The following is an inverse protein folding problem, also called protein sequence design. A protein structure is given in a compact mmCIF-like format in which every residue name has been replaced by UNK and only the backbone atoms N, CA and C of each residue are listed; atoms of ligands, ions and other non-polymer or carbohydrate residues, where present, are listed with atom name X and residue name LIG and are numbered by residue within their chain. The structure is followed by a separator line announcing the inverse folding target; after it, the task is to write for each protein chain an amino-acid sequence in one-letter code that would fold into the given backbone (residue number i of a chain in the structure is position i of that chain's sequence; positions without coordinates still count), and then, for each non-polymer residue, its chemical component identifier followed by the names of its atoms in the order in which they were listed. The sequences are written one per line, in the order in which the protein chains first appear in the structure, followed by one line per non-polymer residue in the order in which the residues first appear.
data_IF_031020629658
#
_entry.id   IF_031020629658
#
_cell.length_a   1.000
_cell.length_b   1.000
_cell.length_c   1.000
_cell.angle_alpha   90.00
_cell.angle_beta   90.00
_cell.angle_gamma   90.00
#
_symmetry.space_group_name_H-M   'P 1'
#
loop_
_entity.id
_entity.type
_entity.pdbx_description
1 polymer ?
2 non-polymer ?
3 non-polymer ?
4 non-polymer ?
5 water ?
#
# COMPACT_ATOMS: atom_id res chain seq x y z
N UNK A 10 -5.77 6.35 17.30
CA UNK A 10 -6.62 6.61 16.14
C UNK A 10 -5.83 6.77 14.85
N UNK A 11 -6.25 5.99 13.83
CA UNK A 11 -5.85 6.20 12.43
C UNK A 11 -6.60 7.47 11.93
N UNK A 12 -5.90 8.46 11.30
CA UNK A 12 -6.61 9.69 10.86
C UNK A 12 -7.66 9.46 9.75
N UNK A 13 -8.69 10.33 9.71
CA UNK A 13 -9.92 10.14 8.93
C UNK A 13 -9.83 10.50 7.43
N UNK A 14 -8.75 11.13 7.02
CA UNK A 14 -8.64 11.54 5.63
C UNK A 14 -8.89 13.03 5.51
N UNK A 15 -8.07 13.72 4.70
CA UNK A 15 -8.09 15.19 4.61
C UNK A 15 -8.95 15.77 3.50
N UNK A 16 -9.37 14.92 2.57
CA UNK A 16 -10.11 15.35 1.39
C UNK A 16 -11.61 15.55 1.61
N UNK A 17 -12.30 16.08 0.59
CA UNK A 17 -13.76 16.34 0.73
C UNK A 17 -14.69 15.12 0.65
N UNK A 18 -14.20 13.97 0.17
CA UNK A 18 -15.03 12.78 -0.02
C UNK A 18 -15.11 11.96 1.27
N UNK A 19 -16.30 11.45 1.56
CA UNK A 19 -16.46 10.36 2.53
C UNK A 19 -15.78 9.09 1.99
N UNK A 20 -15.39 8.20 2.89
CA UNK A 20 -14.60 7.02 2.51
C UNK A 20 -15.31 5.70 2.86
N UNK A 21 -15.43 4.82 1.87
CA UNK A 21 -15.86 3.45 2.06
C UNK A 21 -14.74 2.44 1.96
N UNK A 22 -14.96 1.23 2.48
CA UNK A 22 -14.02 0.12 2.42
C UNK A 22 -14.75 -1.22 2.23
N UNK A 23 -14.17 -2.14 1.41
CA UNK A 23 -14.66 -3.52 1.31
C UNK A 23 -13.48 -4.41 0.93
N UNK A 24 -13.70 -5.73 0.93
CA UNK A 24 -12.68 -6.67 0.48
C UNK A 24 -13.14 -7.41 -0.75
N UNK A 25 -12.20 -7.66 -1.68
CA UNK A 25 -12.45 -8.43 -2.90
C UNK A 25 -11.42 -9.54 -3.08
N UNK A 26 -11.92 -10.76 -3.26
CA UNK A 26 -11.09 -11.90 -3.63
C UNK A 26 -11.64 -12.59 -4.89
N UNK A 27 -10.86 -12.57 -5.98
CA UNK A 27 -11.21 -13.25 -7.22
C UNK A 27 -9.96 -13.67 -8.06
N UNK A 28 -9.82 -14.96 -8.42
CA UNK A 28 -10.65 -16.08 -7.93
C UNK A 28 -10.35 -16.39 -6.45
N UNK A 29 -10.92 -17.49 -5.92
CA UNK A 29 -10.79 -17.94 -4.53
C UNK A 29 -9.41 -18.62 -4.22
N UNK A 30 -8.57 -18.90 -5.25
CA UNK A 30 -7.36 -19.70 -5.07
C UNK A 30 -6.17 -18.86 -4.61
N UNK A 31 -5.06 -19.55 -4.27
CA UNK A 31 -3.78 -18.91 -3.91
C UNK A 31 -3.13 -18.12 -5.11
N UNK A 32 -3.64 -18.34 -6.34
CA UNK A 32 -3.24 -17.61 -7.55
C UNK A 32 -4.21 -16.48 -7.96
N UNK A 33 -5.35 -16.39 -7.29
CA UNK A 33 -6.30 -15.32 -7.53
C UNK A 33 -5.85 -14.02 -6.93
N UNK A 34 -6.65 -12.95 -7.12
CA UNK A 34 -6.35 -11.65 -6.53
C UNK A 34 -7.11 -11.50 -5.22
N UNK A 35 -6.41 -11.00 -4.20
CA UNK A 35 -7.03 -10.56 -2.95
C UNK A 35 -6.64 -9.10 -2.70
N UNK A 36 -7.63 -8.21 -2.55
CA UNK A 36 -7.35 -6.80 -2.24
C UNK A 36 -8.37 -6.20 -1.27
N UNK A 37 -7.95 -5.15 -0.56
CA UNK A 37 -8.84 -4.26 0.21
C UNK A 37 -9.03 -2.97 -0.60
N UNK A 38 -10.29 -2.64 -0.86
CA UNK A 38 -10.65 -1.49 -1.66
C UNK A 38 -11.06 -0.31 -0.73
N UNK A 39 -10.50 0.87 -0.98
CA UNK A 39 -10.89 2.15 -0.36
C UNK A 39 -11.40 2.99 -1.50
N UNK A 40 -12.49 3.71 -1.26
CA UNK A 40 -13.20 4.35 -2.38
C UNK A 40 -14.04 5.52 -1.88
N UNK A 41 -14.28 6.52 -2.74
CA UNK A 41 -15.17 7.62 -2.36
C UNK A 41 -16.56 7.06 -2.13
N UNK A 42 -17.16 7.35 -0.97
CA UNK A 42 -18.44 6.72 -0.67
C UNK A 42 -19.62 7.71 -0.67
N UNK A 43 -20.78 7.20 -1.08
CA UNK A 43 -22.05 7.93 -1.12
C UNK A 43 -22.47 8.35 0.32
N UNK A 44 -22.27 7.45 1.28
CA UNK A 44 -22.78 7.57 2.66
C UNK A 44 -21.66 7.54 3.68
N UNK A 45 -21.93 8.13 4.84
CA UNK A 45 -20.98 8.30 5.92
C UNK A 45 -21.56 7.83 7.27
N UNK A 46 -22.49 6.85 7.24
CA UNK A 46 -23.19 6.38 8.45
C UNK A 46 -23.09 4.86 8.66
N UNK A 47 -22.03 4.26 8.13
CA UNK A 47 -21.83 2.82 8.27
C UNK A 47 -20.94 2.53 9.48
N UNK A 48 -20.92 1.27 9.89
CA UNK A 48 -19.90 0.77 10.85
C UNK A 48 -18.51 1.06 10.32
N UNK A 49 -17.57 1.43 11.22
CA UNK A 49 -16.17 1.56 10.83
C UNK A 49 -15.58 0.17 10.49
N UNK A 50 -14.46 0.18 9.75
CA UNK A 50 -13.83 -1.03 9.24
C UNK A 50 -12.90 -1.66 10.28
N UNK A 51 -13.09 -2.96 10.59
CA UNK A 51 -12.18 -3.69 11.49
C UNK A 51 -10.76 -3.72 10.87
N UNK A 52 -9.75 -3.27 11.64
CA UNK A 52 -8.40 -2.98 11.15
C UNK A 52 -7.62 -4.26 10.83
N UNK A 53 -7.56 -5.17 11.79
CA UNK A 53 -6.95 -6.49 11.60
C UNK A 53 -8.07 -7.54 11.79
N UNK A 54 -8.64 -8.09 10.72
CA UNK A 54 -9.93 -8.79 10.85
C UNK A 54 -9.93 -10.27 11.25
N UNK A 55 -8.75 -10.91 11.44
CA UNK A 55 -8.70 -12.35 11.76
C UNK A 55 -7.58 -12.60 12.73
N UNK A 56 -7.81 -13.48 13.69
CA UNK A 56 -6.80 -13.94 14.65
C UNK A 56 -5.51 -14.45 13.98
N UNK A 57 -5.62 -15.11 12.82
CA UNK A 57 -4.44 -15.69 12.16
C UNK A 57 -3.45 -14.59 11.68
N UNK A 58 -3.93 -13.35 11.38
CA UNK A 58 -3.02 -12.22 11.08
C UNK A 58 -2.15 -11.92 12.31
N UNK A 59 -2.72 -11.99 13.53
CA UNK A 59 -1.95 -11.80 14.77
C UNK A 59 -0.90 -12.87 14.99
N UNK A 60 -1.23 -14.15 14.70
CA UNK A 60 -0.25 -15.26 14.69
C UNK A 60 0.89 -15.01 13.70
N UNK A 61 0.55 -14.59 12.49
CA UNK A 61 1.53 -14.17 11.47
C UNK A 61 2.39 -13.02 11.97
N UNK A 62 1.78 -11.96 12.52
CA UNK A 62 2.56 -10.83 13.06
C UNK A 62 3.53 -11.25 14.17
N UNK A 63 3.12 -12.19 15.05
CA UNK A 63 3.98 -12.64 16.16
C UNK A 63 5.19 -13.42 15.61
N UNK A 64 4.99 -14.30 14.59
CA UNK A 64 6.08 -14.98 13.86
C UNK A 64 7.04 -13.95 13.19
N UNK A 65 6.50 -12.92 12.47
CA UNK A 65 7.34 -11.88 11.85
C UNK A 65 8.22 -11.18 12.93
N UNK A 66 7.64 -10.93 14.11
CA UNK A 66 8.33 -10.23 15.21
C UNK A 66 9.29 -11.14 16.02
N UNK A 67 9.36 -12.43 15.68
CA UNK A 67 10.23 -13.39 16.33
C UNK A 67 9.77 -13.82 17.71
N UNK A 68 8.44 -13.75 18.00
CA UNK A 68 7.91 -14.25 19.27
C UNK A 68 7.12 -15.54 19.07
N UNK A 69 6.75 -16.23 20.18
CA UNK A 69 5.87 -17.41 20.16
C UNK A 69 4.48 -16.98 19.72
N UNK A 70 3.73 -17.87 19.02
CA UNK A 70 2.39 -17.58 18.52
C UNK A 70 1.44 -17.05 19.61
N UNK A 71 1.70 -17.36 20.89
CA UNK A 71 0.93 -16.91 22.06
C UNK A 71 0.99 -15.40 22.27
N UNK A 72 2.08 -14.76 21.86
CA UNK A 72 2.12 -13.29 21.80
C UNK A 72 1.07 -12.77 20.81
N UNK A 73 0.79 -13.53 19.74
CA UNK A 73 -0.30 -13.27 18.79
C UNK A 73 -1.63 -13.13 19.50
N UNK A 74 -1.98 -14.07 20.39
CA UNK A 74 -3.18 -13.95 21.21
C UNK A 74 -3.19 -12.69 22.09
N UNK A 75 -2.04 -12.27 22.65
CA UNK A 75 -1.98 -11.03 23.45
C UNK A 75 -2.15 -9.79 22.54
N UNK A 76 -1.51 -9.79 21.37
CA UNK A 76 -1.73 -8.68 20.43
C UNK A 76 -3.19 -8.60 20.01
N UNK A 77 -3.87 -9.76 19.82
CA UNK A 77 -5.29 -9.80 19.45
C UNK A 77 -6.14 -9.24 20.61
N UNK A 78 -5.82 -9.58 21.88
CA UNK A 78 -6.47 -8.96 23.04
C UNK A 78 -6.34 -7.41 23.03
N UNK A 79 -5.15 -6.88 22.76
CA UNK A 79 -4.88 -5.46 22.82
C UNK A 79 -5.40 -4.66 21.62
N UNK A 80 -5.46 -5.30 20.42
CA UNK A 80 -5.71 -4.63 19.15
C UNK A 80 -6.81 -5.23 18.25
N UNK A 81 -7.33 -6.41 18.60
CA UNK A 81 -8.33 -7.15 17.80
C UNK A 81 -9.68 -6.47 17.56
N UNK A 82 -10.02 -5.43 18.32
CA UNK A 82 -11.27 -4.70 18.12
C UNK A 82 -11.04 -3.26 17.57
N UNK A 83 -9.77 -2.88 17.36
CA UNK A 83 -9.42 -1.61 16.73
C UNK A 83 -10.05 -1.48 15.32
N UNK A 84 -10.57 -0.31 15.02
CA UNK A 84 -11.19 -0.01 13.73
C UNK A 84 -10.39 1.05 13.03
N UNK A 85 -10.68 1.26 11.76
CA UNK A 85 -10.09 2.30 10.95
C UNK A 85 -11.26 3.12 10.38
N UNK A 86 -11.14 4.48 10.26
CA UNK A 86 -12.33 5.28 9.90
C UNK A 86 -12.67 5.25 8.40
N UNK A 87 -13.20 4.12 7.95
CA UNK A 87 -13.76 3.93 6.60
C UNK A 87 -15.07 3.19 6.78
N UNK A 88 -16.11 3.65 6.07
CA UNK A 88 -17.47 3.09 6.12
C UNK A 88 -17.48 1.73 5.46
N UNK A 89 -17.64 0.64 6.28
CA UNK A 89 -17.54 -0.74 5.77
C UNK A 89 -18.72 -0.99 4.84
N UNK A 90 -18.42 -1.41 3.59
CA UNK A 90 -19.43 -1.76 2.57
C UNK A 90 -20.39 -0.63 2.18
N UNK A 91 -19.96 0.61 2.40
CA UNK A 91 -20.74 1.79 2.01
C UNK A 91 -20.94 1.75 0.47
N UNK A 92 -22.09 2.17 -0.10
CA UNK A 92 -22.16 2.33 -1.55
C UNK A 92 -21.10 3.30 -2.08
N UNK A 93 -20.51 2.98 -3.24
CA UNK A 93 -19.64 3.88 -4.02
C UNK A 93 -20.37 5.20 -4.38
N UNK A 94 -19.72 6.34 -4.17
CA UNK A 94 -20.29 7.63 -4.59
C UNK A 94 -20.46 7.57 -6.14
N UNK A 95 -21.70 7.74 -6.66
CA UNK A 95 -21.90 7.65 -8.11
C UNK A 95 -21.58 8.97 -8.80
N UNK A 96 -21.56 8.93 -10.14
CA UNK A 96 -21.53 10.12 -10.99
C UNK A 96 -20.16 10.62 -11.39
N UNK A 97 -19.10 9.92 -11.02
CA UNK A 97 -17.73 10.35 -11.35
C UNK A 97 -16.84 9.15 -11.61
N UNK A 98 -15.95 9.27 -12.61
CA UNK A 98 -14.86 8.29 -12.80
C UNK A 98 -13.69 8.67 -11.93
N UNK A 99 -13.14 7.68 -11.25
CA UNK A 99 -12.08 7.84 -10.26
C UNK A 99 -10.76 7.28 -10.78
N UNK A 100 -9.65 8.03 -10.59
CA UNK A 100 -8.31 7.43 -10.84
C UNK A 100 -8.06 6.28 -9.87
N UNK A 101 -7.15 5.35 -10.25
CA UNK A 101 -6.89 4.10 -9.54
C UNK A 101 -5.46 4.02 -9.04
N UNK A 102 -5.31 3.77 -7.76
CA UNK A 102 -4.03 3.42 -7.18
C UNK A 102 -4.05 1.91 -6.85
N UNK A 103 -3.02 1.19 -7.32
CA UNK A 103 -2.75 -0.15 -6.78
C UNK A 103 -1.66 0.02 -5.71
N UNK A 104 -1.91 -0.48 -4.49
CA UNK A 104 -1.04 -0.33 -3.32
C UNK A 104 -0.36 -1.67 -2.91
N UNK A 105 0.99 -1.64 -2.73
CA UNK A 105 1.75 -2.84 -2.33
C UNK A 105 2.35 -2.73 -0.91
N UNK A 106 2.00 -3.70 -0.03
CA UNK A 106 2.43 -3.72 1.38
C UNK A 106 3.87 -4.19 1.55
N UNK A 107 4.45 -3.93 2.70
CA UNK A 107 5.83 -4.34 3.02
C UNK A 107 5.95 -5.80 3.51
N UNK A 108 7.19 -6.20 3.78
CA UNK A 108 7.53 -7.48 4.39
C UNK A 108 6.94 -7.58 5.80
N UNK A 109 6.22 -8.66 6.07
CA UNK A 109 5.55 -8.88 7.35
C UNK A 109 4.26 -8.09 7.47
N UNK A 110 3.85 -7.41 6.42
CA UNK A 110 2.57 -6.66 6.46
C UNK A 110 1.49 -7.51 5.78
N UNK A 111 0.35 -6.90 5.44
CA UNK A 111 -0.77 -7.49 4.67
C UNK A 111 -1.67 -6.31 4.23
N UNK A 112 -2.82 -6.59 3.61
CA UNK A 112 -3.58 -5.56 2.85
C UNK A 112 -4.21 -4.41 3.71
N UNK A 113 -4.45 -4.61 5.03
CA UNK A 113 -5.28 -3.72 5.84
C UNK A 113 -4.40 -2.68 6.61
N UNK A 114 -3.05 -2.81 6.53
CA UNK A 114 -2.14 -2.07 7.44
C UNK A 114 -1.67 -0.69 6.91
N UNK A 115 -2.25 -0.26 5.81
CA UNK A 115 -1.91 1.03 5.20
C UNK A 115 -3.16 1.83 4.94
N UNK A 116 -4.09 1.75 5.90
CA UNK A 116 -5.37 2.44 5.83
C UNK A 116 -5.24 3.96 5.98
N UNK A 117 -4.27 4.46 6.75
CA UNK A 117 -4.11 5.93 6.83
C UNK A 117 -3.88 6.54 5.39
N UNK A 118 -3.01 5.90 4.60
CA UNK A 118 -2.75 6.25 3.19
C UNK A 118 -3.99 6.00 2.30
N UNK A 119 -4.53 4.79 2.36
CA UNK A 119 -5.64 4.34 1.51
C UNK A 119 -6.87 5.22 1.71
N UNK A 120 -7.22 5.47 2.97
CA UNK A 120 -8.32 6.37 3.35
C UNK A 120 -8.04 7.80 2.87
N UNK A 121 -6.83 8.35 3.09
CA UNK A 121 -6.57 9.71 2.65
C UNK A 121 -6.70 9.86 1.13
N UNK A 122 -6.13 8.95 0.36
CA UNK A 122 -6.22 8.99 -1.11
C UNK A 122 -7.69 8.92 -1.55
N UNK A 123 -8.49 8.03 -0.91
CA UNK A 123 -9.89 7.88 -1.24
C UNK A 123 -10.69 9.14 -0.93
N UNK A 124 -10.39 9.82 0.22
CA UNK A 124 -11.03 11.08 0.63
C UNK A 124 -10.76 12.20 -0.40
N UNK A 125 -9.72 12.04 -1.24
CA UNK A 125 -9.43 12.99 -2.33
C UNK A 125 -9.99 12.57 -3.72
N UNK A 126 -10.77 11.48 -3.78
CA UNK A 126 -11.41 11.04 -5.03
C UNK A 126 -10.72 9.93 -5.78
N UNK A 127 -9.85 9.14 -5.10
CA UNK A 127 -9.21 7.94 -5.64
C UNK A 127 -9.94 6.66 -5.22
N UNK A 128 -9.90 5.66 -6.12
CA UNK A 128 -10.11 4.28 -5.71
C UNK A 128 -8.72 3.67 -5.46
N UNK A 129 -8.57 2.99 -4.32
CA UNK A 129 -7.34 2.35 -3.85
C UNK A 129 -7.56 0.87 -3.71
N UNK A 130 -6.77 0.08 -4.47
CA UNK A 130 -6.70 -1.38 -4.33
C UNK A 130 -5.41 -1.78 -3.63
N UNK A 131 -5.50 -2.06 -2.31
CA UNK A 131 -4.40 -2.53 -1.49
C UNK A 131 -4.39 -4.06 -1.63
N UNK A 132 -3.42 -4.55 -2.41
CA UNK A 132 -3.29 -5.97 -2.70
C UNK A 132 -2.79 -6.73 -1.48
N UNK A 133 -3.21 -7.99 -1.31
CA UNK A 133 -2.56 -8.87 -0.37
C UNK A 133 -1.72 -9.87 -1.15
N UNK A 134 -0.40 -9.85 -0.88
CA UNK A 134 0.53 -10.70 -1.63
C UNK A 134 0.53 -12.15 -1.11
N UNK A 135 0.61 -13.11 -2.04
CA UNK A 135 0.65 -14.57 -1.78
C UNK A 135 2.03 -15.16 -2.05
N UNK A 136 3.06 -14.30 -1.99
CA UNK A 136 4.47 -14.68 -2.20
C UNK A 136 5.16 -15.16 -0.88
N UNK A 137 4.38 -15.21 0.25
CA UNK A 137 4.87 -15.55 1.60
C UNK A 137 5.74 -14.41 2.20
N UNK A 138 5.62 -13.16 1.67
CA UNK A 138 6.15 -11.95 2.31
C UNK A 138 5.09 -11.33 3.26
N UNK A 139 3.80 -11.70 3.10
CA UNK A 139 2.81 -11.22 4.09
C UNK A 139 3.04 -11.94 5.43
N UNK A 140 2.81 -11.27 6.59
CA UNK A 140 2.80 -11.98 7.90
C UNK A 140 1.87 -13.20 7.82
N UNK A 141 0.65 -12.98 7.30
CA UNK A 141 -0.30 -14.04 7.00
C UNK A 141 -1.15 -13.59 5.82
N UNK A 142 -1.69 -14.59 5.11
CA UNK A 142 -2.74 -14.39 4.11
C UNK A 142 -3.58 -15.66 4.00
N UNK A 143 -4.73 -15.56 3.35
CA UNK A 143 -5.57 -16.74 3.18
C UNK A 143 -6.18 -16.80 1.80
N UNK A 144 -6.68 -17.99 1.47
CA UNK A 144 -7.29 -18.34 0.18
C UNK A 144 -8.13 -19.62 0.43
N UNK A 145 -8.72 -20.19 -0.64
CA UNK A 145 -9.57 -21.40 -0.54
C UNK A 145 -9.02 -22.47 -1.49
N UNK A 146 -8.93 -23.72 -1.03
CA UNK A 146 -8.32 -24.81 -1.80
C UNK A 146 -9.09 -25.10 -3.10
N UNK A 147 -10.43 -24.93 -3.05
CA UNK A 147 -11.32 -25.20 -4.19
C UNK A 147 -12.66 -24.54 -3.99
N UNK A 148 -13.61 -24.76 -4.92
CA UNK A 148 -14.92 -24.09 -4.88
C UNK A 148 -15.75 -24.48 -3.63
N UNK A 149 -15.69 -25.75 -3.23
CA UNK A 149 -16.37 -26.24 -2.01
C UNK A 149 -15.93 -25.48 -0.77
N UNK A 150 -14.59 -25.33 -0.57
CA UNK A 150 -13.99 -24.65 0.58
C UNK A 150 -14.42 -23.16 0.62
N UNK A 151 -14.41 -22.50 -0.55
CA UNK A 151 -14.84 -21.11 -0.71
C UNK A 151 -16.29 -20.93 -0.27
N UNK A 152 -17.22 -21.80 -0.71
CA UNK A 152 -18.64 -21.84 -0.32
C UNK A 152 -18.86 -21.87 1.18
N UNK A 153 -18.20 -22.81 1.89
CA UNK A 153 -18.39 -23.01 3.33
C UNK A 153 -17.48 -22.12 4.18
N UNK A 154 -16.64 -21.31 3.53
CA UNK A 154 -15.72 -20.39 4.18
C UNK A 154 -14.60 -21.08 4.94
N UNK A 155 -14.13 -22.23 4.40
CA UNK A 155 -13.02 -22.97 4.98
C UNK A 155 -11.68 -22.41 4.47
N UNK A 156 -11.12 -21.48 5.25
CA UNK A 156 -9.91 -20.73 4.87
C UNK A 156 -8.67 -21.59 5.02
N UNK A 157 -7.77 -21.57 4.01
CA UNK A 157 -6.41 -22.08 4.15
C UNK A 157 -5.50 -20.87 4.40
N UNK A 158 -4.65 -20.94 5.46
CA UNK A 158 -3.72 -19.85 5.79
C UNK A 158 -2.32 -20.11 5.24
N UNK A 159 -1.66 -19.04 4.81
CA UNK A 159 -0.29 -19.07 4.28
C UNK A 159 0.49 -18.06 5.11
N UNK A 160 1.54 -18.53 5.79
CA UNK A 160 2.30 -17.71 6.71
C UNK A 160 3.62 -17.25 6.11
N UNK A 161 4.13 -16.09 6.58
CA UNK A 161 5.46 -15.57 6.30
C UNK A 161 6.53 -16.69 6.22
N UNK A 162 7.31 -16.65 5.15
CA UNK A 162 8.46 -17.55 5.03
C UNK A 162 9.70 -16.85 5.58
N UNK A 163 10.42 -17.53 6.45
CA UNK A 163 11.73 -17.07 6.93
C UNK A 163 12.79 -17.67 6.02
N UNK A 164 13.83 -16.89 5.74
CA UNK A 164 14.89 -17.30 4.80
C UNK A 164 16.20 -17.49 5.54
N UNK A 165 16.99 -18.47 5.10
CA UNK A 165 18.41 -18.51 5.38
C UNK A 165 19.10 -17.45 4.51
N UNK A 166 20.28 -16.93 4.95
CA UNK A 166 21.04 -15.88 4.24
C UNK A 166 21.34 -16.24 2.80
N UNK A 167 21.64 -17.52 2.51
CA UNK A 167 21.96 -18.03 1.18
C UNK A 167 20.77 -18.00 0.21
N UNK A 168 19.54 -17.96 0.75
CA UNK A 168 18.29 -17.90 -0.04
C UNK A 168 17.87 -16.47 -0.38
N UNK A 169 18.39 -15.47 0.35
CA UNK A 169 17.92 -14.06 0.28
C UNK A 169 17.85 -13.50 -1.14
N UNK A 170 18.99 -13.47 -1.87
CA UNK A 170 19.06 -12.84 -3.21
C UNK A 170 18.00 -13.41 -4.13
N UNK A 171 18.00 -14.75 -4.29
CA UNK A 171 17.13 -15.47 -5.19
C UNK A 171 15.67 -15.41 -4.80
N UNK A 172 15.33 -15.69 -3.53
CA UNK A 172 13.94 -15.72 -3.09
C UNK A 172 13.33 -14.32 -3.07
N UNK A 173 14.03 -13.27 -2.59
CA UNK A 173 13.47 -11.90 -2.62
C UNK A 173 13.14 -11.43 -4.03
N UNK A 174 13.97 -11.84 -4.97
CA UNK A 174 13.73 -11.52 -6.39
C UNK A 174 12.57 -12.32 -6.96
N UNK A 175 12.44 -13.63 -6.65
CA UNK A 175 11.24 -14.41 -7.06
C UNK A 175 9.96 -13.73 -6.51
N UNK A 176 10.00 -13.32 -5.25
CA UNK A 176 8.90 -12.67 -4.55
C UNK A 176 8.52 -11.31 -5.18
N UNK A 177 9.53 -10.43 -5.49
CA UNK A 177 9.22 -9.11 -6.08
C UNK A 177 8.59 -9.29 -7.47
N UNK A 178 9.03 -10.35 -8.18
CA UNK A 178 8.44 -10.65 -9.48
C UNK A 178 6.99 -11.16 -9.37
N UNK A 179 6.70 -12.07 -8.43
CA UNK A 179 5.30 -12.43 -8.12
C UNK A 179 4.44 -11.23 -7.66
N UNK A 180 4.96 -10.41 -6.76
CA UNK A 180 4.31 -9.15 -6.32
C UNK A 180 3.89 -8.23 -7.51
N UNK A 181 4.78 -8.03 -8.48
CA UNK A 181 4.48 -7.27 -9.71
C UNK A 181 3.35 -7.92 -10.50
N UNK A 182 3.38 -9.27 -10.64
CA UNK A 182 2.33 -10.01 -11.38
C UNK A 182 0.97 -9.85 -10.67
N UNK A 183 1.00 -9.89 -9.34
CA UNK A 183 -0.17 -9.69 -8.48
C UNK A 183 -0.70 -8.27 -8.62
N UNK A 184 0.18 -7.25 -8.74
CA UNK A 184 -0.28 -5.87 -9.00
C UNK A 184 -0.94 -5.74 -10.36
N UNK A 185 -0.33 -6.35 -11.40
CA UNK A 185 -0.90 -6.34 -12.75
C UNK A 185 -2.22 -7.08 -12.80
N UNK A 186 -2.31 -8.23 -12.11
CA UNK A 186 -3.52 -9.05 -12.12
C UNK A 186 -4.65 -8.30 -11.40
N UNK A 187 -4.33 -7.64 -10.27
CA UNK A 187 -5.30 -6.81 -9.56
C UNK A 187 -5.81 -5.68 -10.45
N UNK A 188 -4.89 -4.98 -11.19
CA UNK A 188 -5.29 -4.00 -12.20
C UNK A 188 -6.28 -4.59 -13.23
N UNK A 189 -5.94 -5.75 -13.83
CA UNK A 189 -6.80 -6.33 -14.88
C UNK A 189 -8.17 -6.69 -14.31
N UNK A 190 -8.22 -7.24 -13.08
CA UNK A 190 -9.47 -7.51 -12.37
C UNK A 190 -10.33 -6.25 -12.24
N UNK A 191 -9.77 -5.15 -11.70
CA UNK A 191 -10.53 -3.90 -11.52
C UNK A 191 -10.98 -3.33 -12.86
N UNK A 192 -10.09 -3.28 -13.86
CA UNK A 192 -10.46 -2.82 -15.20
C UNK A 192 -11.56 -3.70 -15.81
N UNK A 193 -11.53 -5.04 -15.61
CA UNK A 193 -12.58 -5.91 -16.14
C UNK A 193 -13.91 -5.70 -15.44
N UNK A 194 -13.87 -5.43 -14.11
CA UNK A 194 -15.06 -5.05 -13.34
C UNK A 194 -15.59 -3.69 -13.85
N UNK A 195 -14.67 -2.75 -14.15
CA UNK A 195 -15.08 -1.44 -14.70
C UNK A 195 -15.80 -1.64 -16.06
N UNK A 196 -15.27 -2.56 -16.91
CA UNK A 196 -15.80 -2.92 -18.23
C UNK A 196 -16.91 -3.98 -18.21
N UNK A 197 -17.52 -4.17 -17.02
CA UNK A 197 -18.79 -4.84 -16.76
C UNK A 197 -18.80 -6.34 -16.59
N UNK A 198 -17.61 -6.99 -16.66
CA UNK A 198 -17.44 -8.44 -16.45
C UNK A 198 -18.07 -8.87 -15.10
N UNK A 199 -18.99 -9.88 -15.14
CA UNK A 199 -19.54 -10.40 -13.89
C UNK A 199 -18.45 -11.14 -13.12
N UNK A 200 -18.22 -10.73 -11.88
CA UNK A 200 -17.27 -11.37 -10.97
C UNK A 200 -18.06 -11.70 -9.70
N UNK A 201 -18.03 -12.97 -9.26
CA UNK A 201 -18.57 -13.37 -7.96
C UNK A 201 -17.42 -13.29 -6.94
N UNK A 202 -17.50 -12.33 -6.03
CA UNK A 202 -16.54 -12.19 -4.95
C UNK A 202 -16.50 -13.51 -4.17
N UNK A 203 -15.29 -14.12 -3.97
CA UNK A 203 -15.18 -15.37 -3.19
C UNK A 203 -15.53 -15.11 -1.72
N UNK A 204 -15.48 -13.83 -1.32
CA UNK A 204 -15.92 -13.43 0.02
C UNK A 204 -17.39 -13.02 -0.06
N UNK A 205 -18.19 -13.49 0.89
CA UNK A 205 -19.62 -13.19 0.88
C UNK A 205 -19.82 -11.88 1.61
N UNK A 206 -19.77 -10.75 0.87
CA UNK A 206 -19.86 -9.42 1.48
C UNK A 206 -20.97 -8.59 0.86
N UNK A 207 -21.57 -7.72 1.64
CA UNK A 207 -22.72 -6.94 1.18
C UNK A 207 -22.31 -5.65 0.45
N UNK A 208 -21.40 -5.79 -0.53
CA UNK A 208 -20.98 -4.73 -1.47
C UNK A 208 -21.02 -5.33 -2.86
N UNK A 209 -22.00 -4.91 -3.66
CA UNK A 209 -22.16 -5.34 -5.05
C UNK A 209 -21.06 -4.74 -5.95
N UNK A 210 -20.18 -5.59 -6.54
CA UNK A 210 -19.09 -5.16 -7.43
C UNK A 210 -19.58 -4.48 -8.73
N UNK A 211 -20.85 -4.67 -9.09
CA UNK A 211 -21.48 -3.99 -10.22
C UNK A 211 -21.50 -2.44 -10.10
N UNK A 212 -21.43 -1.88 -8.88
CA UNK A 212 -21.27 -0.43 -8.64
C UNK A 212 -20.05 0.14 -9.34
N UNK A 213 -18.96 -0.65 -9.40
CA UNK A 213 -17.70 -0.24 -9.99
C UNK A 213 -17.73 -0.14 -11.53
N UNK A 214 -18.82 -0.64 -12.19
CA UNK A 214 -18.96 -0.55 -13.64
C UNK A 214 -18.99 0.93 -14.00
N UNK A 215 -18.21 1.30 -15.03
CA UNK A 215 -18.06 2.67 -15.55
C UNK A 215 -17.57 3.68 -14.51
N UNK A 216 -16.82 3.23 -13.49
CA UNK A 216 -16.45 4.11 -12.38
C UNK A 216 -14.94 4.42 -12.26
N UNK A 217 -14.09 3.77 -13.09
CA UNK A 217 -12.64 3.98 -13.11
C UNK A 217 -12.30 4.96 -14.24
N UNK A 218 -11.47 5.98 -13.94
CA UNK A 218 -10.87 6.81 -15.02
C UNK A 218 -9.70 5.95 -15.57
N UNK A 219 -9.98 5.22 -16.64
CA UNK A 219 -9.18 4.06 -17.07
C UNK A 219 -7.73 4.35 -17.49
N UNK A 220 -7.39 5.59 -17.89
CA UNK A 220 -6.01 5.97 -18.19
C UNK A 220 -5.23 6.53 -16.97
N UNK A 221 -5.91 6.74 -15.83
CA UNK A 221 -5.33 7.41 -14.67
C UNK A 221 -5.01 6.36 -13.59
N UNK A 222 -3.94 5.59 -13.87
CA UNK A 222 -3.54 4.46 -13.02
C UNK A 222 -2.15 4.68 -12.47
N UNK A 223 -2.00 4.51 -11.15
CA UNK A 223 -0.71 4.55 -10.48
C UNK A 223 -0.48 3.36 -9.60
N UNK A 224 0.80 3.07 -9.31
CA UNK A 224 1.15 2.03 -8.35
C UNK A 224 1.94 2.73 -7.23
N UNK A 225 1.59 2.42 -5.98
CA UNK A 225 2.23 3.00 -4.79
C UNK A 225 2.57 1.83 -3.83
N UNK A 226 3.64 1.95 -3.08
CA UNK A 226 3.95 0.88 -2.15
C UNK A 226 5.06 1.23 -1.19
N UNK A 227 5.05 0.57 -0.02
CA UNK A 227 6.01 0.83 1.05
C UNK A 227 7.00 -0.30 1.19
N UNK A 228 8.30 0.04 1.28
CA UNK A 228 9.38 -0.90 1.68
C UNK A 228 9.53 -2.01 0.60
N UNK A 229 9.20 -3.31 0.90
CA UNK A 229 9.12 -4.36 -0.15
C UNK A 229 8.16 -3.89 -1.24
N UNK A 230 7.09 -3.24 -0.82
CA UNK A 230 6.12 -2.66 -1.74
C UNK A 230 6.66 -1.53 -2.62
N UNK A 231 7.69 -0.81 -2.12
CA UNK A 231 8.39 0.22 -2.87
C UNK A 231 9.19 -0.40 -4.01
N UNK A 232 9.96 -1.48 -3.73
CA UNK A 232 10.58 -2.30 -4.80
C UNK A 232 9.50 -2.86 -5.78
N UNK A 233 8.32 -3.25 -5.25
CA UNK A 233 7.19 -3.76 -6.06
C UNK A 233 6.72 -2.69 -7.06
N UNK A 234 6.54 -1.41 -6.60
CA UNK A 234 6.33 -0.27 -7.49
C UNK A 234 7.23 -0.32 -8.73
N UNK A 235 8.54 -0.45 -8.51
CA UNK A 235 9.52 -0.35 -9.60
C UNK A 235 9.47 -1.55 -10.53
N UNK A 236 9.43 -2.77 -9.97
CA UNK A 236 9.29 -3.97 -10.83
C UNK A 236 8.00 -3.87 -11.65
N UNK A 237 6.86 -3.49 -11.00
CA UNK A 237 5.57 -3.33 -11.68
C UNK A 237 5.63 -2.34 -12.86
N UNK A 238 6.15 -1.11 -12.63
CA UNK A 238 6.36 -0.13 -13.71
C UNK A 238 7.14 -0.70 -14.88
N UNK A 239 8.26 -1.41 -14.59
CA UNK A 239 9.11 -1.92 -15.70
C UNK A 239 8.39 -2.99 -16.55
N UNK A 240 7.42 -3.68 -15.96
CA UNK A 240 6.72 -4.81 -16.57
C UNK A 240 5.35 -4.45 -17.13
N UNK A 241 4.73 -3.34 -16.69
CA UNK A 241 3.32 -3.08 -17.03
C UNK A 241 3.15 -1.59 -17.30
N UNK A 242 3.11 -1.23 -18.60
CA UNK A 242 3.01 0.15 -19.04
C UNK A 242 1.61 0.75 -18.81
N UNK A 243 0.62 -0.06 -18.38
CA UNK A 243 -0.68 0.48 -17.98
C UNK A 243 -0.55 1.37 -16.74
N UNK A 244 0.40 1.08 -15.85
CA UNK A 244 0.77 1.97 -14.75
C UNK A 244 1.50 3.22 -15.29
N UNK A 245 0.95 4.42 -15.03
CA UNK A 245 1.44 5.67 -15.65
C UNK A 245 2.49 6.39 -14.82
N UNK A 246 2.51 6.13 -13.50
CA UNK A 246 3.58 6.63 -12.63
C UNK A 246 3.63 5.77 -11.37
N UNK A 247 4.68 5.93 -10.59
CA UNK A 247 4.81 5.22 -9.31
C UNK A 247 5.37 6.08 -8.20
N UNK A 248 4.99 5.73 -6.99
CA UNK A 248 5.50 6.38 -5.76
C UNK A 248 5.99 5.27 -4.86
N UNK A 249 7.30 5.29 -4.54
CA UNK A 249 7.98 4.32 -3.71
C UNK A 249 8.15 4.96 -2.33
N UNK A 250 7.46 4.40 -1.32
CA UNK A 250 7.51 4.93 0.06
C UNK A 250 8.53 4.17 0.82
N UNK A 251 9.68 4.81 1.13
CA UNK A 251 10.81 4.18 1.82
C UNK A 251 11.12 2.82 1.19
N UNK A 252 11.37 2.79 -0.14
CA UNK A 252 11.59 1.55 -0.86
C UNK A 252 12.75 0.73 -0.24
N UNK A 253 12.56 -0.58 -0.14
CA UNK A 253 13.63 -1.54 0.12
C UNK A 253 14.07 -2.13 -1.23
N UNK A 254 15.25 -1.71 -1.72
CA UNK A 254 15.64 -1.94 -3.12
C UNK A 254 16.27 -3.31 -3.38
N UNK A 255 16.76 -3.94 -2.33
CA UNK A 255 17.42 -5.28 -2.41
C UNK A 255 16.70 -6.33 -3.34
N UNK A 256 15.35 -6.54 -3.29
CA UNK A 256 14.71 -7.57 -4.16
C UNK A 256 14.91 -7.41 -5.68
N UNK A 257 15.16 -6.20 -6.15
CA UNK A 257 15.16 -5.88 -7.59
C UNK A 257 16.31 -6.54 -8.36
N UNK A 258 16.02 -7.09 -9.53
CA UNK A 258 17.06 -7.58 -10.42
C UNK A 258 17.81 -6.44 -11.10
N UNK A 259 19.09 -6.67 -11.47
CA UNK A 259 19.96 -5.70 -12.17
C UNK A 259 19.33 -5.14 -13.44
N UNK A 260 18.50 -5.94 -14.09
CA UNK A 260 17.88 -5.62 -15.36
C UNK A 260 16.84 -4.51 -15.25
N UNK A 261 16.21 -4.30 -14.07
CA UNK A 261 15.03 -3.41 -14.00
C UNK A 261 15.39 -1.95 -14.11
N UNK A 262 16.60 -1.57 -13.64
CA UNK A 262 16.97 -0.17 -13.34
C UNK A 262 16.91 0.74 -14.53
N UNK A 263 17.32 0.23 -15.72
CA UNK A 263 17.31 0.97 -16.98
C UNK A 263 15.95 0.86 -17.71
N UNK A 264 14.95 0.17 -17.10
CA UNK A 264 13.73 -0.24 -17.81
C UNK A 264 12.47 0.43 -17.18
N UNK A 265 12.60 1.63 -16.60
CA UNK A 265 11.46 2.27 -15.95
C UNK A 265 11.13 3.62 -16.69
N UNK A 266 10.37 3.62 -17.81
CA UNK A 266 10.08 4.90 -18.49
C UNK A 266 9.16 5.86 -17.75
N UNK A 267 8.33 5.36 -16.80
CA UNK A 267 7.32 6.19 -16.12
C UNK A 267 7.92 7.12 -15.06
N UNK A 268 7.26 8.29 -14.79
CA UNK A 268 7.67 9.10 -13.62
C UNK A 268 7.65 8.31 -12.31
N UNK A 269 8.68 8.50 -11.48
CA UNK A 269 8.85 7.78 -10.23
C UNK A 269 9.27 8.75 -9.15
N UNK A 270 8.60 8.66 -7.99
CA UNK A 270 8.79 9.51 -6.83
C UNK A 270 9.22 8.64 -5.64
N UNK A 271 10.40 8.96 -5.06
CA UNK A 271 10.87 8.30 -3.85
C UNK A 271 10.54 9.20 -2.66
N UNK A 272 9.74 8.70 -1.70
CA UNK A 272 9.49 9.42 -0.43
C UNK A 272 10.11 8.60 0.69
N UNK A 273 11.20 9.12 1.28
CA UNK A 273 12.00 8.38 2.27
C UNK A 273 11.82 8.84 3.69
N UNK A 274 12.08 7.91 4.63
CA UNK A 274 12.23 8.33 6.02
C UNK A 274 13.70 8.72 6.23
N UNK A 275 13.98 9.57 7.23
CA UNK A 275 15.35 9.96 7.62
C UNK A 275 16.19 8.78 8.17
N UNK A 276 15.59 7.96 9.06
CA UNK A 276 16.35 6.98 9.83
C UNK A 276 16.46 5.62 9.15
N UNK A 277 15.55 5.27 8.21
CA UNK A 277 15.65 3.97 7.55
C UNK A 277 16.84 3.84 6.59
N UNK A 278 17.08 4.90 5.78
CA UNK A 278 17.89 4.77 4.57
C UNK A 278 19.38 4.57 4.84
N UNK A 279 20.06 3.98 3.87
CA UNK A 279 21.48 3.61 3.97
C UNK A 279 22.11 3.66 2.60
N UNK A 280 23.45 3.86 2.52
CA UNK A 280 24.09 4.02 1.19
C UNK A 280 23.75 2.95 0.13
N UNK A 281 23.77 1.62 0.48
CA UNK A 281 23.55 0.58 -0.55
C UNK A 281 22.18 0.79 -1.21
N UNK A 282 21.17 1.13 -0.39
CA UNK A 282 19.79 1.40 -0.80
C UNK A 282 19.66 2.69 -1.63
N UNK A 283 20.34 3.78 -1.24
CA UNK A 283 20.34 5.05 -2.00
C UNK A 283 21.02 4.87 -3.35
N UNK A 284 22.13 4.10 -3.41
CA UNK A 284 22.86 3.82 -4.65
C UNK A 284 21.88 3.16 -5.66
N UNK A 285 21.07 2.18 -5.19
CA UNK A 285 20.10 1.51 -6.07
C UNK A 285 18.98 2.47 -6.58
N UNK A 286 18.52 3.39 -5.71
CA UNK A 286 17.56 4.42 -6.17
C UNK A 286 18.14 5.30 -7.28
N UNK A 287 19.37 5.81 -7.08
CA UNK A 287 20.10 6.61 -8.08
C UNK A 287 20.30 5.87 -9.40
N UNK A 288 20.42 4.51 -9.37
CA UNK A 288 20.49 3.68 -10.57
C UNK A 288 19.21 3.77 -11.44
N UNK A 289 18.07 4.21 -10.84
CA UNK A 289 16.81 4.40 -11.58
C UNK A 289 16.84 5.70 -12.36
N UNK A 290 17.79 6.60 -12.08
CA UNK A 290 17.86 7.95 -12.65
C UNK A 290 18.46 7.87 -14.05
N UNK A 291 18.00 8.75 -14.94
CA UNK A 291 18.38 8.83 -16.35
C UNK A 291 17.91 10.20 -16.87
N UNK A 292 18.68 10.89 -17.77
CA UNK A 292 18.33 12.29 -18.10
C UNK A 292 16.93 12.46 -18.68
N UNK A 293 16.46 11.45 -19.45
CA UNK A 293 15.16 11.44 -20.11
C UNK A 293 13.97 11.08 -19.15
N UNK A 294 14.28 10.65 -17.92
CA UNK A 294 13.28 10.14 -16.99
C UNK A 294 12.95 11.10 -15.87
N UNK A 295 11.65 11.20 -15.55
CA UNK A 295 11.17 12.00 -14.45
C UNK A 295 11.36 11.25 -13.09
N UNK A 296 12.26 11.81 -12.23
CA UNK A 296 12.56 11.31 -10.89
C UNK A 296 12.55 12.42 -9.87
N UNK A 297 11.95 12.14 -8.70
CA UNK A 297 11.86 13.07 -7.57
C UNK A 297 12.14 12.27 -6.30
N UNK A 298 12.78 12.92 -5.31
CA UNK A 298 13.12 12.26 -4.04
C UNK A 298 13.12 13.30 -2.93
N UNK A 299 12.44 12.96 -1.81
CA UNK A 299 12.35 13.77 -0.60
C UNK A 299 12.53 12.85 0.58
N UNK A 300 12.95 13.44 1.71
CA UNK A 300 13.16 12.72 2.96
C UNK A 300 12.36 13.48 4.05
N UNK A 301 11.57 12.76 4.84
CA UNK A 301 10.80 13.36 5.92
C UNK A 301 11.74 13.44 7.14
N UNK A 302 12.06 14.68 7.62
CA UNK A 302 12.94 14.91 8.79
C UNK A 302 12.32 14.25 10.03
N UNK A 303 13.15 13.58 10.84
CA UNK A 303 12.74 13.01 12.12
C UNK A 303 11.86 11.77 12.00
N UNK A 304 11.72 11.20 10.77
CA UNK A 304 10.83 10.05 10.54
C UNK A 304 11.56 8.69 10.45
N UNK A 305 10.80 7.63 10.67
CA UNK A 305 11.27 6.24 10.70
C UNK A 305 10.48 5.43 9.67
N UNK A 306 10.97 4.21 9.33
CA UNK A 306 10.37 3.29 8.38
C UNK A 306 8.86 3.11 8.63
N UNK A 307 8.49 2.99 9.91
CA UNK A 307 7.12 2.72 10.32
C UNK A 307 6.18 3.94 10.18
N UNK A 308 6.69 5.19 9.93
CA UNK A 308 5.80 6.35 9.69
C UNK A 308 4.84 6.15 8.47
N UNK A 309 5.19 5.24 7.55
CA UNK A 309 4.38 5.02 6.35
C UNK A 309 3.27 3.99 6.57
N UNK A 310 3.27 3.28 7.72
CA UNK A 310 2.25 2.26 7.93
C UNK A 310 1.38 2.60 9.16
N UNK A 311 0.29 1.86 9.40
CA UNK A 311 -0.67 2.17 10.46
C UNK A 311 -0.21 1.93 11.89
N UNK A 312 0.86 1.12 12.09
CA UNK A 312 1.35 0.88 13.45
C UNK A 312 1.79 2.17 14.16
N UNK A 313 2.20 3.22 13.39
CA UNK A 313 2.59 4.57 13.87
C UNK A 313 1.40 5.30 14.58
N UNK A 314 0.16 4.84 14.34
CA UNK A 314 -1.04 5.40 14.99
C UNK A 314 -1.59 4.50 16.08
N UNK A 315 -1.06 3.26 16.21
CA UNK A 315 -1.65 2.22 17.06
C UNK A 315 -1.37 2.36 18.56
N UNK A 316 -0.32 3.11 18.97
CA UNK A 316 0.06 3.26 20.39
C UNK A 316 0.27 4.75 20.70
N UNK A 317 0.47 5.05 21.99
CA UNK A 317 0.91 6.36 22.46
C UNK A 317 2.32 6.74 22.03
N UNK A 318 2.69 8.03 22.23
CA UNK A 318 3.97 8.59 21.81
C UNK A 318 5.19 7.86 22.40
N UNK A 319 5.24 7.65 23.75
CA UNK A 319 6.39 7.04 24.41
C UNK A 319 6.59 5.56 24.01
N UNK A 320 5.56 4.72 24.17
CA UNK A 320 5.60 3.32 23.71
C UNK A 320 5.94 3.25 22.20
N UNK A 321 5.34 4.16 21.42
CA UNK A 321 5.58 4.26 19.99
C UNK A 321 7.05 4.41 19.62
N UNK A 322 7.74 5.39 20.29
CA UNK A 322 9.15 5.67 20.03
C UNK A 322 10.01 4.45 20.42
N UNK A 323 9.70 3.83 21.57
CA UNK A 323 10.41 2.66 22.10
C UNK A 323 10.35 1.48 21.14
N UNK A 324 9.14 1.18 20.61
CA UNK A 324 8.89 0.09 19.66
C UNK A 324 9.31 0.42 18.23
N UNK A 325 9.91 1.63 18.03
CA UNK A 325 10.35 2.15 16.72
C UNK A 325 9.16 2.22 15.70
N UNK A 326 7.95 2.52 16.22
CA UNK A 326 6.76 2.72 15.41
C UNK A 326 6.63 4.23 15.09
N UNK A 327 7.24 5.08 15.91
CA UNK A 327 7.14 6.53 15.75
C UNK A 327 8.55 7.08 15.70
N UNK A 328 8.72 8.22 15.01
CA UNK A 328 9.95 8.99 15.00
C UNK A 328 9.87 10.22 15.88
N UNK A 329 10.86 11.12 15.75
CA UNK A 329 10.86 12.43 16.45
C UNK A 329 9.70 13.32 15.99
N UNK A 330 9.39 13.23 14.69
CA UNK A 330 8.28 13.92 14.05
C UNK A 330 6.93 13.35 14.52
N UNK A 331 5.94 14.23 14.67
CA UNK A 331 4.55 13.83 14.89
C UNK A 331 4.05 12.96 13.71
N UNK A 332 3.37 11.85 14.03
CA UNK A 332 2.92 10.87 13.03
C UNK A 332 1.92 11.43 12.03
N UNK A 333 1.00 12.29 12.50
CA UNK A 333 0.03 12.94 11.62
C UNK A 333 0.72 13.90 10.69
N UNK A 334 1.67 14.71 11.23
CA UNK A 334 2.46 15.67 10.45
C UNK A 334 3.22 14.92 9.32
N UNK A 335 3.92 13.80 9.66
CA UNK A 335 4.69 13.01 8.69
C UNK A 335 3.78 12.42 7.60
N UNK A 336 2.66 11.76 7.98
CA UNK A 336 1.80 11.14 6.97
C UNK A 336 1.11 12.21 6.08
N UNK A 337 0.74 13.40 6.63
CA UNK A 337 0.21 14.52 5.84
C UNK A 337 1.18 14.91 4.75
N UNK A 338 2.50 15.09 5.09
CA UNK A 338 3.55 15.39 4.13
C UNK A 338 3.68 14.34 3.03
N UNK A 339 3.76 13.03 3.41
CA UNK A 339 3.85 11.94 2.45
C UNK A 339 2.60 11.91 1.53
N UNK A 340 1.36 11.98 2.12
CA UNK A 340 0.08 11.95 1.36
C UNK A 340 -0.13 13.18 0.45
N UNK A 341 0.16 14.41 0.94
CA UNK A 341 0.00 15.65 0.12
C UNK A 341 0.99 15.72 -1.04
N UNK A 342 2.28 15.41 -0.77
CA UNK A 342 3.32 15.33 -1.81
C UNK A 342 2.95 14.26 -2.83
N UNK A 343 2.34 13.15 -2.37
CA UNK A 343 1.87 12.07 -3.26
C UNK A 343 0.77 12.58 -4.17
N UNK A 344 -0.27 13.23 -3.58
CA UNK A 344 -1.36 13.87 -4.34
C UNK A 344 -0.87 14.84 -5.42
N UNK A 345 0.11 15.69 -5.11
CA UNK A 345 0.63 16.64 -6.11
C UNK A 345 1.34 15.90 -7.27
N UNK A 346 2.15 14.87 -6.95
CA UNK A 346 2.85 14.07 -7.95
C UNK A 346 1.86 13.34 -8.88
N UNK A 347 0.83 12.70 -8.28
CA UNK A 347 -0.24 11.98 -9.01
C UNK A 347 -0.99 12.96 -9.95
N UNK A 348 -1.34 14.18 -9.47
CA UNK A 348 -1.96 15.21 -10.31
C UNK A 348 -1.09 15.52 -11.55
N UNK A 349 0.20 15.75 -11.34
CA UNK A 349 1.16 16.10 -12.38
C UNK A 349 1.25 14.98 -13.43
N UNK A 350 1.43 13.73 -13.00
CA UNK A 350 1.75 12.68 -13.98
C UNK A 350 0.52 11.84 -14.41
N UNK A 351 -0.66 12.03 -13.78
CA UNK A 351 -1.89 11.42 -14.27
C UNK A 351 -2.77 12.42 -15.02
N UNK A 352 -2.45 13.71 -14.91
CA UNK A 352 -3.22 14.77 -15.56
C UNK A 352 -4.58 15.01 -14.93
N UNK A 353 -4.61 15.01 -13.58
CA UNK A 353 -5.87 15.25 -12.87
C UNK A 353 -6.23 16.74 -12.84
N UNK A 354 -7.54 17.04 -12.80
CA UNK A 354 -8.05 18.41 -12.76
C UNK A 354 -8.61 18.73 -11.39
N UNK A 355 -7.74 18.62 -10.40
CA UNK A 355 -8.00 18.86 -8.99
C UNK A 355 -7.09 19.99 -8.50
N UNK A 356 -7.03 20.18 -7.17
CA UNK A 356 -6.29 21.28 -6.59
C UNK A 356 -5.01 20.78 -5.91
N UNK A 357 -4.53 19.58 -6.31
CA UNK A 357 -3.40 18.94 -5.61
C UNK A 357 -2.07 19.66 -5.89
N UNK A 358 -2.01 20.49 -6.96
CA UNK A 358 -0.86 21.34 -7.27
C UNK A 358 -0.54 22.41 -6.16
N UNK A 359 -1.48 22.66 -5.20
CA UNK A 359 -1.17 23.46 -4.00
C UNK A 359 0.02 22.86 -3.20
N UNK A 360 0.30 21.55 -3.35
CA UNK A 360 1.40 20.88 -2.66
C UNK A 360 2.59 20.59 -3.57
N UNK A 361 2.69 21.25 -4.74
CA UNK A 361 3.84 21.11 -5.64
C UNK A 361 5.20 21.33 -4.95
N UNK A 362 5.24 22.32 -4.05
CA UNK A 362 6.40 22.68 -3.21
C UNK A 362 6.97 21.49 -2.45
N UNK A 363 6.08 20.59 -1.99
CA UNK A 363 6.45 19.37 -1.27
C UNK A 363 7.19 18.36 -2.16
N UNK A 364 6.83 18.26 -3.48
CA UNK A 364 7.55 17.37 -4.41
C UNK A 364 9.04 17.74 -4.43
N UNK A 365 9.35 19.04 -4.22
CA UNK A 365 10.71 19.57 -4.22
C UNK A 365 11.33 19.61 -2.80
N UNK A 366 10.62 19.09 -1.81
CA UNK A 366 11.05 19.07 -0.41
C UNK A 366 11.10 20.44 0.25
N UNK A 367 10.29 21.41 -0.24
CA UNK A 367 10.25 22.78 0.30
C UNK A 367 9.23 22.90 1.42
N UNK A 368 9.69 22.54 2.61
CA UNK A 368 8.96 22.51 3.88
C UNK A 368 9.99 22.34 5.00
N UNK A 369 9.73 22.94 6.17
CA UNK A 369 10.55 22.82 7.37
C UNK A 369 10.86 21.35 7.79
N UNK A 370 9.90 20.44 7.58
CA UNK A 370 9.98 19.03 7.93
C UNK A 370 10.37 18.12 6.75
N UNK A 371 10.82 18.73 5.62
CA UNK A 371 11.34 17.98 4.47
C UNK A 371 12.78 18.31 4.15
N UNK A 372 13.51 17.27 3.71
CA UNK A 372 14.85 17.37 3.15
C UNK A 372 14.65 17.15 1.64
N UNK A 373 15.12 18.09 0.78
CA UNK A 373 15.15 17.77 -0.65
C UNK A 373 16.18 16.66 -0.90
N UNK A 374 15.81 15.70 -1.73
CA UNK A 374 16.66 14.55 -2.01
C UNK A 374 16.86 13.67 -0.79
N UNK A 375 18.11 13.46 -0.43
CA UNK A 375 18.49 12.57 0.67
C UNK A 375 19.53 13.19 1.61
N UNK A 376 19.45 12.86 2.92
CA UNK A 376 20.48 13.13 3.93
C UNK A 376 21.65 12.13 3.80
N UNK A 377 21.46 11.03 3.04
CA UNK A 377 22.47 9.97 2.99
C UNK A 377 23.58 10.34 2.00
N UNK A 378 24.82 10.44 2.49
CA UNK A 378 26.01 10.61 1.65
C UNK A 378 26.39 9.27 0.98
N UNK A 379 26.50 9.29 -0.35
CA UNK A 379 27.03 8.17 -1.14
C UNK A 379 28.28 8.70 -1.88
N UNK A 380 29.29 7.83 -2.09
CA UNK A 380 30.66 8.16 -2.56
C UNK A 380 31.29 9.31 -1.75
X LIG B 1 24.95 0.51 3.23
X LIG C 1 12.82 -4.88 5.81
X LIG C 1 11.49 -5.31 5.39
X LIG C 1 13.15 -3.41 4.91
X LIG C 1 13.90 -6.05 5.03
X LIG D 1 13.81 3.13 10.67
X LIG E 1 3.21 -2.62 8.27
X LIG E 1 5.42 -3.53 8.49
X LIG E 1 6.01 -4.78 9.14
X LIG E 1 4.84 -5.85 11.09
X LIG E 1 5.62 -4.51 12.63
X LIG E 1 5.25 -3.99 15.08
X LIG E 1 3.88 -4.14 15.19
X LIG E 1 3.26 -4.29 16.43
X LIG E 1 4.02 -4.23 17.61
X LIG E 1 3.41 -4.37 18.98
X LIG E 1 9.64 -4.07 16.66
X LIG E 1 1.77 -4.43 16.43
X LIG E 1 1.20 -5.64 16.06
X LIG E 1 -0.16 -5.80 16.04
X LIG E 1 -0.99 -4.75 16.38
X LIG E 1 -0.45 -3.53 16.75
X LIG E 1 0.93 -3.35 16.79
X LIG E 1 4.02 -3.79 8.30
X LIG E 1 6.05 -3.23 7.12
X LIG E 1 7.32 -2.62 7.26
X LIG E 1 5.64 -4.93 10.55
X LIG E 1 4.80 -5.61 12.43
X LIG E 1 5.88 -3.84 13.83
X LIG E 1 5.39 -4.06 17.50
X LIG E 1 6.01 -3.93 16.26
X LIG E 1 7.36 -3.76 16.07
X LIG E 1 8.22 -4.00 17.19
X LIG E 1 10.12 -2.73 16.24
X LIG E 1 1.48 -2.00 17.17
X LIG E 1 6.13 -4.07 11.48
X LIG E 1 2.27 -2.87 8.30
X LIG E 1 3.43 -2.05 9.04
X LIG E 1 3.39 -2.11 7.44
X LIG E 1 5.55 -2.76 9.09
X LIG E 1 5.70 -5.58 8.66
X LIG E 1 6.99 -4.75 9.07
X LIG E 1 4.41 -6.55 10.63
X LIG E 1 3.36 -4.16 14.40
X LIG E 1 3.25 -5.31 19.17
X LIG E 1 2.56 -3.90 19.00
X LIG E 1 4.00 -3.99 19.64
X LIG E 1 9.68 -4.67 15.88
X LIG E 1 10.24 -4.43 17.35
X LIG E 1 1.76 -6.36 15.82
X LIG E 1 -0.54 -6.62 15.79
X LIG E 1 -1.93 -4.86 16.36
X LIG E 1 -1.02 -2.82 16.98
X LIG E 1 6.14 -4.05 6.61
X LIG E 1 5.46 -2.63 6.62
X LIG E 1 7.94 -3.15 6.92
X LIG E 1 4.32 -6.08 13.09
X LIG E 1 6.59 -3.33 13.82
X LIG E 1 5.92 -4.04 18.28
X LIG E 1 7.99 -4.84 17.63
X LIG E 1 8.14 -3.27 17.84
X LIG E 1 11.02 -2.76 16.04
X LIG E 1 9.66 -2.44 15.50
X LIG E 1 2.12 -2.10 17.90
X LIG E 1 0.75 -1.42 17.46
X LIG E 1 1.94 -1.60 16.40
#
# INVERSE_FOLDING_TARGET
MAAASFGQTKIPRGNGPYSVGCTDLMFDHTNKGTFLRLYYPSQDNDRLDTLWIPNKEYFWGLSKFLGTHWLMGNILRLLFGSMTTPANWNSPLRPGEKYPLVVFSHGLGAFRTLYSAIGIDLASHGFIVAAVEHRDRSASATYYFKDQSAAEIGDKSWLYLRTLKQEEETHIRNEQVRQRAKECSQALSLILDIDHGKPVKNALDLKFDMEQLKDSIDREKIAVIGHSFGGATVIQTLSEDQRFRCGIALDAWMFPLGDEVYSRIPQPLFFINSEYFQYPANIIKMKKCYSPDKERKMITIRGSVHQNFADFTFATGKIIGHMLKLKGDIDSNVAIDLSNKASLAFLQKHLGLHKDFDQWDCLIEGDDENLIPGTNINTTNQHHHHHH
CL CL
DMS S O C1 C2
CL CL
6HU C1 C3 C6 C8 C10 C12 C13 C14 C15 C16 C21 C23 C24 C25 C26 C27 C28 O2 C4 O5 N7 C9 N11 C17 C18 O19 C20 N22 C29 N30 H35 H36 H37 H31 H41 H42 H43 H46 H47 H49 H48 H54 H53 H55 H56 H57 H58 H38 H39 H40 H44 H45 H50 H52 H51 H32 H33 H59 H61 H60
#
